data_IF_878810208112
#
_entry.id   IF_878810208112
#
_cell.length_a   1.000
_cell.length_b   1.000
_cell.length_c   1.000
_cell.angle_alpha   90.00
_cell.angle_beta   90.00
_cell.angle_gamma   90.00
#
_symmetry.space_group_name_H-M   'P 1'
#
loop_
_entity.id
_entity.type
_entity.pdbx_description
1 polymer ?
#
# COMPACT_ATOMS: atom_id res chain seq x y z
N UNK A 1 -30.22 -2.05 0.67
CA UNK A 1 -30.55 -0.74 0.88
C UNK A 1 -30.06 -0.67 -0.92
N UNK A 2 -31.60 0.21 -1.32
CA UNK A 2 -31.16 0.57 -2.96
C UNK A 2 -30.75 2.11 -2.76
N UNK A 3 -29.91 2.10 -3.00
CA UNK A 3 -29.21 3.41 -3.51
C UNK A 3 -29.19 3.45 -5.05
N UNK A 4 -29.41 4.50 -5.73
CA UNK A 4 -30.17 4.64 -7.48
C UNK A 4 -28.73 6.34 -7.51
N UNK A 5 -27.30 6.03 -8.08
CA UNK A 5 -26.97 6.61 -9.04
C UNK A 5 -26.95 7.08 -9.99
N UNK A 6 -26.50 8.11 -10.62
CA UNK A 6 -27.73 8.43 -12.36
C UNK A 6 -26.78 7.47 -13.06
N UNK A 7 -25.59 6.98 -13.09
CA UNK A 7 -24.52 6.09 -13.43
C UNK A 7 -24.45 5.07 -12.53
N UNK A 8 -24.25 4.60 -11.70
CA UNK A 8 -24.46 3.50 -10.80
C UNK A 8 -25.08 2.94 -9.78
N UNK A 9 -25.73 1.86 -9.75
CA UNK A 9 -26.95 0.98 -8.65
C UNK A 9 -25.91 0.43 -7.77
N UNK A 10 -25.83 0.91 -6.63
CA UNK A 10 -25.38 0.76 -5.43
C UNK A 10 -26.37 -0.43 -4.52
N UNK A 11 -26.10 -1.65 -4.55
CA UNK A 11 -26.96 -2.73 -3.65
C UNK A 11 -25.88 -3.15 -2.65
N UNK A 12 -26.56 -2.54 -1.19
CA UNK A 12 -25.97 -3.02 0.01
C UNK A 12 -27.17 -4.23 0.54
N UNK A 13 -26.77 -5.35 0.75
CA UNK A 13 -26.80 -6.48 1.76
C UNK A 13 -26.32 -6.53 2.83
N UNK A 14 -26.76 -6.42 3.97
CA UNK A 14 -26.85 -6.32 4.84
C UNK A 14 -26.90 -7.29 5.62
N UNK A 15 -26.14 -8.30 6.49
CA UNK A 15 -26.52 -9.43 7.10
C UNK A 15 -25.97 -9.51 8.50
N UNK A 16 -26.55 -9.50 9.41
CA UNK A 16 -26.45 -9.63 11.31
C UNK A 16 -26.45 -11.22 11.06
N UNK A 17 -25.55 -11.92 11.99
CA UNK A 17 -25.50 -13.05 12.24
C UNK A 17 -25.65 -13.75 13.26
N UNK A 18 -25.34 -14.83 13.80
CA UNK A 18 -26.16 -15.51 15.61
C UNK A 18 -25.15 -15.40 16.25
N UNK A 19 -23.91 -15.16 16.05
CA UNK A 19 -22.44 -14.41 16.88
C UNK A 19 -22.48 -13.07 17.05
N UNK A 20 -23.49 -12.32 16.33
CA UNK A 20 -23.44 -10.27 16.22
C UNK A 20 -22.63 -10.13 15.36
N UNK A 21 -22.03 -10.89 14.59
CA UNK A 21 -21.19 -10.41 13.35
C UNK A 21 -21.83 -9.74 12.59
N UNK A 22 -21.66 -8.53 11.76
CA UNK A 22 -21.81 -8.16 10.53
C UNK A 22 -21.30 -8.57 9.17
N UNK A 23 -22.29 -8.95 8.51
CA UNK A 23 -21.34 -8.65 6.80
C UNK A 23 -22.36 -7.84 5.60
N UNK A 24 -21.70 -7.20 5.52
CA UNK A 24 -21.93 -6.32 3.73
C UNK A 24 -21.49 -6.96 2.38
N UNK A 25 -22.16 -6.91 1.62
CA UNK A 25 -21.62 -7.39 0.62
C UNK A 25 -22.30 -5.73 -0.32
N UNK A 26 -21.57 -5.11 -0.82
CA UNK A 26 -21.42 -3.97 -1.53
C UNK A 26 -21.74 -4.59 -3.00
N UNK A 27 -22.48 -4.42 -3.61
CA UNK A 27 -22.49 -4.77 -5.12
C UNK A 27 -22.12 -3.14 -6.11
N UNK A 28 -21.57 -2.64 -6.92
CA UNK A 28 -21.51 -1.42 -7.47
C UNK A 28 -21.23 -1.87 -9.04
N UNK A 29 -22.58 -1.77 -9.57
CA UNK A 29 -22.74 -1.56 -11.01
C UNK A 29 -22.62 -0.37 -11.19
N UNK A 30 -21.38 0.16 -11.46
CA UNK A 30 -20.84 0.76 -12.82
C UNK A 30 -19.80 -0.05 -14.20
N UNK A 31 -19.60 0.50 -15.02
CA UNK A 31 -18.99 -0.18 -16.60
C UNK A 31 -18.76 -1.92 -16.19
N UNK A 32 -17.78 -1.69 -15.25
CA UNK A 32 -17.56 -2.99 -14.63
C UNK A 32 -18.10 -3.42 -13.12
N UNK A 33 -19.17 -4.31 -13.21
CA UNK A 33 -20.03 -4.87 -11.97
C UNK A 33 -18.17 -5.16 -10.59
N UNK A 34 -18.42 -4.54 -9.78
CA UNK A 34 -17.50 -5.00 -8.81
C UNK A 34 -18.07 -5.38 -7.44
N UNK A 35 -17.62 -6.03 -6.54
CA UNK A 35 -18.40 -6.74 -5.18
C UNK A 35 -17.04 -6.19 -4.68
N UNK A 36 -18.06 -5.89 -3.06
CA UNK A 36 -16.84 -5.24 -2.23
C UNK A 36 -17.72 -6.39 -0.82
N UNK A 37 -16.34 -7.36 0.11
CA UNK A 37 -17.06 -8.02 1.08
C UNK A 37 -16.65 -7.60 2.15
N UNK A 38 -17.56 -6.53 2.99
CA UNK A 38 -16.91 -6.02 4.74
C UNK A 38 -17.55 -6.88 5.22
N UNK A 39 -16.70 -7.98 6.32
CA UNK A 39 -17.02 -8.81 7.74
C UNK A 39 -16.65 -7.80 8.73
N UNK A 40 -17.64 -7.79 10.08
CA UNK A 40 -17.61 -7.22 10.87
C UNK A 40 -17.36 -8.02 12.08
N UNK A 41 -16.33 -8.68 13.15
CA UNK A 41 -16.49 -9.60 14.07
C UNK A 41 -17.67 -9.34 15.01
N UNK A 42 -18.35 -10.55 15.48
CA UNK A 42 -19.14 -10.26 16.92
C UNK A 42 -18.45 -10.31 17.85
N UNK A 43 -17.48 -11.68 17.70
CA UNK A 43 -16.82 -11.78 18.84
C UNK A 43 -15.57 -12.93 18.38
N UNK A 44 -14.40 -12.90 19.49
CA UNK A 44 -13.08 -13.09 19.29
C UNK A 44 -13.17 -14.60 18.71
N UNK A 45 -13.43 -14.86 17.62
CA UNK A 45 -13.15 -16.48 16.50
C UNK A 45 -12.65 -16.09 15.84
N UNK A 46 -12.38 -17.66 15.27
CA UNK A 46 -11.91 -17.78 13.72
C UNK A 46 -12.64 -18.26 12.97
N UNK A 47 -12.47 -17.31 12.04
CA UNK A 47 -13.75 -17.01 10.92
C UNK A 47 -13.01 -17.39 9.26
N UNK A 48 -13.57 -18.54 8.76
CA UNK A 48 -13.52 -18.60 7.13
C UNK A 48 -14.59 -18.14 6.34
N UNK A 49 -13.83 -17.50 5.26
CA UNK A 49 -14.14 -17.35 3.65
C UNK A 49 -14.35 -17.89 3.34
N UNK A 50 -15.21 -19.05 2.54
CA UNK A 50 -15.30 -19.48 1.22
C UNK A 50 -16.51 -19.22 0.39
N UNK A 51 -15.84 -19.21 -1.12
CA UNK A 51 -16.81 -18.93 -2.52
C UNK A 51 -16.61 -20.28 -3.20
N UNK A 52 -17.94 -20.27 -3.21
CA UNK A 52 -18.45 -21.78 -3.92
C UNK A 52 -18.85 -21.14 -5.23
N UNK A 53 -18.72 -22.03 -6.28
CA UNK A 53 -19.09 -22.35 -8.11
C UNK A 53 -19.63 -23.52 -8.14
N UNK A 54 -20.92 -23.71 -8.64
CA UNK A 54 -21.05 -24.77 -9.07
C UNK A 54 -21.85 -24.73 -10.42
N UNK A 55 -20.84 -25.53 -11.28
CA UNK A 55 -20.97 -25.59 -12.75
C UNK A 55 -22.06 -26.82 -13.54
N UNK A 56 -23.02 -26.05 -13.62
CA UNK A 56 -24.64 -26.74 -14.43
C UNK A 56 -24.21 -27.90 -15.37
N UNK A 57 -24.79 -29.29 -15.08
CA UNK A 57 -24.09 -30.44 -15.92
C UNK A 57 -25.52 -30.24 -16.33
N UNK A 58 -25.21 -29.33 -17.98
CA UNK A 58 -26.03 -30.15 -19.21
C UNK A 58 -25.27 -28.74 -20.32
N UNK A 59 -25.69 -29.59 -21.97
CA UNK A 59 -25.36 -28.91 -22.62
C UNK A 59 -25.91 -27.98 -23.56
N UNK A 60 -26.67 -27.24 -22.47
CA UNK A 60 -27.14 -25.82 -22.82
C UNK A 60 -26.94 -24.86 -21.46
N UNK A 61 -25.87 -23.87 -21.69
CA UNK A 61 -25.30 -23.06 -21.14
C UNK A 61 -26.08 -22.21 -20.23
N UNK A 62 -26.36 -22.95 -19.12
CA UNK A 62 -27.35 -22.30 -17.83
C UNK A 62 -26.46 -21.91 -16.86
N UNK A 63 -26.43 -20.78 -16.71
CA UNK A 63 -25.78 -19.80 -15.53
C UNK A 63 -25.45 -20.42 -14.24
N UNK A 64 -24.05 -20.42 -13.93
CA UNK A 64 -23.42 -20.87 -12.56
C UNK A 64 -24.15 -20.88 -12.06
N UNK A 65 -24.03 -21.41 -10.43
CA UNK A 65 -24.58 -20.77 -8.97
C UNK A 65 -23.72 -20.42 -8.06
N UNK A 66 -23.18 -18.99 -7.62
CA UNK A 66 -22.42 -18.81 -6.97
C UNK A 66 -22.84 -18.62 -5.27
N UNK A 67 -22.14 -19.20 -4.48
CA UNK A 67 -22.42 -18.84 -2.75
C UNK A 67 -20.93 -18.33 -2.40
N UNK A 68 -21.36 -17.68 -1.74
CA UNK A 68 -20.12 -17.06 -0.53
C UNK A 68 -20.75 -17.99 1.02
N UNK A 69 -19.69 -18.58 1.28
CA UNK A 69 -19.95 -19.50 2.29
C UNK A 69 -19.01 -18.60 3.84
N UNK A 70 -19.68 -18.03 5.17
CA UNK A 70 -18.77 -18.03 6.34
C UNK A 70 -18.81 -19.06 7.31
N UNK A 71 -17.63 -19.28 7.73
CA UNK A 71 -17.58 -20.33 8.60
C UNK A 71 -17.32 -19.70 10.08
N UNK A 72 -17.75 -20.15 11.36
CA UNK A 72 -17.36 -20.00 12.75
C UNK A 72 -16.16 -21.07 12.78
N UNK A 73 -15.66 -21.19 14.24
CA UNK A 73 -14.70 -22.08 14.45
C UNK A 73 -15.47 -23.53 14.82
N UNK A 74 -16.35 -23.68 14.75
CA UNK A 74 -17.10 -25.45 14.89
C UNK A 74 -18.58 -25.27 13.66
N UNK A 75 -18.82 -24.26 12.91
CA UNK A 75 -19.97 -23.97 12.74
C UNK A 75 -20.33 -23.44 11.68
N UNK A 76 -21.45 -24.04 10.19
CA UNK A 76 -22.02 -22.37 9.49
C UNK A 76 -22.29 -21.73 9.83
N UNK A 77 -22.09 -20.35 9.35
CA UNK A 77 -22.91 -19.18 10.01
C UNK A 77 -23.58 -18.57 8.73
N UNK A 78 -23.29 -18.70 7.82
CA UNK A 78 -24.11 -17.44 6.79
C UNK A 78 -23.58 -18.86 5.40
N UNK A 79 -24.79 -19.01 4.64
CA UNK A 79 -24.59 -19.49 2.81
C UNK A 79 -25.57 -18.07 2.29
N UNK A 80 -25.33 -17.74 1.05
CA UNK A 80 -25.78 -16.71 0.33
C UNK A 80 -25.49 -16.96 -1.27
N UNK A 81 -26.70 -17.48 -1.99
CA UNK A 81 -26.72 -18.22 -3.08
C UNK A 81 -26.99 -17.25 -4.40
N UNK A 82 -26.37 -17.04 -5.12
CA UNK A 82 -26.35 -15.99 -6.03
C UNK A 82 -26.84 -16.42 -7.53
N UNK A 83 -27.69 -16.22 -8.18
CA UNK A 83 -27.93 -16.20 -9.39
C UNK A 83 -28.32 -14.98 -10.12
N UNK A 84 -27.44 -13.66 -9.98
CA UNK A 84 -27.57 -12.89 -11.15
C UNK A 84 -25.43 -11.96 -11.11
N UNK A 85 -25.03 -13.18 -12.00
CA UNK A 85 -23.90 -12.23 -13.01
C UNK A 85 -24.40 -12.44 -14.01
N UNK A 86 -24.65 -11.41 -15.12
CA UNK A 86 -24.16 -11.97 -16.22
C UNK A 86 -22.38 -11.36 -16.34
N UNK A 87 -21.73 -12.42 -16.65
CA UNK A 87 -19.98 -12.30 -16.70
C UNK A 87 -19.39 -11.09 -16.13
N UNK A 88 -19.20 -11.97 -14.80
CA UNK A 88 -17.60 -11.22 -14.48
C UNK A 88 -16.58 -12.26 -14.12
N UNK A 89 -15.43 -12.15 -14.79
CA UNK A 89 -14.51 -13.67 -14.15
C UNK A 89 -13.50 -13.02 -14.03
N UNK A 90 -13.34 -12.46 -12.59
CA UNK A 90 -12.51 -12.16 -11.79
C UNK A 90 -11.27 -13.75 -11.77
N UNK A 91 -9.95 -13.72 -11.93
CA UNK A 91 -9.02 -14.19 -12.64
C UNK A 91 -8.79 -15.51 -11.73
N UNK A 92 -10.02 -16.56 -11.59
CA UNK A 92 -9.77 -17.54 -11.32
C UNK A 92 -9.62 -18.59 -12.48
N UNK A 93 -8.10 -18.92 -12.73
CA UNK A 93 -7.82 -19.36 -13.60
C UNK A 93 -7.93 -21.09 -13.49
N UNK A 94 -8.64 -21.73 -13.19
CA UNK A 94 -9.24 -23.37 -12.79
C UNK A 94 -8.57 -23.95 -14.16
N UNK A 95 -7.59 -24.26 -14.65
CA UNK A 95 -7.32 -25.74 -15.51
C UNK A 95 -8.06 -26.58 -15.01
N UNK A 96 -9.01 -26.82 -16.37
CA UNK A 96 -10.33 -27.57 -16.54
C UNK A 96 -10.34 -29.01 -15.54
N UNK A 97 -11.29 -29.15 -15.01
CA UNK A 97 -11.37 -30.84 -14.60
C UNK A 97 -13.31 -30.52 -14.60
N UNK A 98 -13.60 -31.48 -15.40
CA UNK A 98 -14.72 -32.09 -15.70
C UNK A 98 -16.25 -31.80 -15.14
N UNK A 99 -17.43 -32.32 -16.16
CA UNK A 99 -18.96 -31.76 -16.23
C UNK A 99 -19.25 -32.28 -14.85
N UNK A 100 -19.96 -31.24 -14.28
CA UNK A 100 -20.22 -31.41 -12.96
C UNK A 100 -19.75 -30.92 -11.86
N UNK A 101 -18.29 -30.67 -11.19
CA UNK A 101 -18.02 -30.08 -10.43
C UNK A 101 -18.19 -29.04 -9.23
N UNK A 102 -18.28 -29.00 -8.16
CA UNK A 102 -18.35 -27.64 -7.41
C UNK A 102 -16.86 -27.29 -7.32
N UNK A 103 -16.98 -25.78 -7.16
CA UNK A 103 -15.02 -25.69 -7.28
C UNK A 103 -15.85 -24.65 -5.96
N UNK A 104 -14.74 -24.79 -4.65
CA UNK A 104 -14.88 -23.92 -3.58
C UNK A 104 -13.42 -23.33 -3.31
N UNK A 105 -13.60 -21.61 -3.23
CA UNK A 105 -12.41 -21.25 -3.07
C UNK A 105 -12.25 -20.54 -1.11
N UNK A 106 -12.17 -21.63 -0.60
CA UNK A 106 -11.71 -20.79 0.89
C UNK A 106 -10.85 -19.64 0.54
N UNK A 107 -11.03 -18.70 1.05
CA UNK A 107 -9.75 -17.57 1.03
C UNK A 107 -9.03 -17.05 2.31
N UNK A 108 -9.86 -17.52 3.35
CA UNK A 108 -8.81 -17.69 4.31
C UNK A 108 -9.41 -18.21 5.75
N UNK A 109 -8.56 -19.12 6.70
CA UNK A 109 -8.71 -18.62 8.55
C UNK A 109 -8.35 -17.46 9.22
N UNK A 110 -8.86 -16.60 9.58
CA UNK A 110 -8.37 -15.95 10.35
C UNK A 110 -8.85 -15.54 11.78
N UNK A 111 -8.36 -15.20 12.83
CA UNK A 111 -8.64 -15.26 13.82
C UNK A 111 -8.84 -13.76 13.69
N UNK A 112 -10.56 -13.07 14.36
CA UNK A 112 -10.81 -11.46 14.29
C UNK A 112 -11.39 -11.99 15.97
N UNK A 113 -11.01 -10.33 16.12
CA UNK A 113 -11.11 -9.86 17.38
C UNK A 113 -12.80 -9.27 17.44
N UNK A 114 -13.50 -9.05 18.32
CA UNK A 114 -14.76 -8.42 18.38
C UNK A 114 -14.86 -7.00 17.72
N UNK A 115 -15.33 -7.12 16.95
CA UNK A 115 -15.83 -5.23 16.17
C UNK A 115 -14.59 -5.13 14.99
N UNK A 116 -13.60 -6.15 14.85
CA UNK A 116 -12.22 -5.94 14.02
C UNK A 116 -13.33 -6.30 12.66
N UNK A 117 -12.68 -5.53 11.61
CA UNK A 117 -13.13 -5.48 10.12
C UNK A 117 -12.77 -5.81 9.40
N UNK A 118 -12.91 -6.73 7.99
CA UNK A 118 -11.75 -6.88 6.90
C UNK A 118 -12.91 -6.57 5.74
N UNK A 119 -11.93 -6.42 4.72
CA UNK A 119 -12.74 -6.07 3.27
C UNK A 119 -11.77 -6.26 1.97
N UNK A 120 -12.74 -7.28 1.74
CA UNK A 120 -11.92 -7.80 -0.06
C UNK A 120 -12.11 -7.09 -0.39
N UNK A 121 -10.79 -6.66 -1.51
CA UNK A 121 -11.25 -5.69 -3.03
C UNK A 121 -11.93 -4.41 -2.52
N UNK A 122 -11.09 -3.56 -1.40
CA UNK A 122 -12.01 -2.46 -1.16
C UNK A 122 -11.84 -1.54 -1.95
N UNK A 123 -12.77 -0.49 -2.70
CA UNK A 123 -12.43 0.87 -2.89
C UNK A 123 -12.55 2.02 -1.94
N UNK A 124 -11.28 2.78 -1.97
CA UNK A 124 -11.16 4.10 -1.56
C UNK A 124 -11.48 5.15 -2.32
N UNK A 125 -12.40 6.07 -1.73
CA UNK A 125 -12.48 7.00 -2.03
C UNK A 125 -12.10 8.41 -1.98
N UNK A 126 -11.46 9.55 -2.35
CA UNK A 126 -10.59 10.51 -1.90
C UNK A 126 -11.14 11.54 -1.26
N UNK A 127 -10.64 11.35 0.14
CA UNK A 127 -10.96 12.45 1.05
C UNK A 127 -11.37 13.78 0.45
N UNK A 128 -12.20 14.43 0.88
CA UNK A 128 -12.36 15.59 -0.51
C UNK A 128 -11.59 16.63 1.00
N UNK A 129 -11.66 16.73 2.04
CA UNK A 129 -10.86 17.74 2.71
C UNK A 129 -9.36 17.62 2.72
N UNK A 130 -8.79 16.64 1.93
CA UNK A 130 -7.25 16.18 1.88
C UNK A 130 -7.16 15.84 0.19
N UNK A 131 -8.11 16.27 -1.05
CA UNK A 131 -7.79 16.46 -2.07
C UNK A 131 -8.00 17.63 -2.93
N UNK A 132 -8.09 18.17 -4.05
CA UNK A 132 -7.58 19.07 -4.78
C UNK A 132 -6.49 19.51 -5.60
N UNK A 133 -6.20 20.76 -5.66
CA UNK A 133 -5.10 21.38 -6.12
C UNK A 133 -4.17 22.79 -5.15
N UNK A 134 -2.81 23.06 -5.72
CA UNK A 134 -2.12 23.57 -5.44
C UNK A 134 -1.51 24.48 -6.77
N UNK A 135 -1.73 25.66 -6.95
CA UNK A 135 -1.59 26.75 -7.80
C UNK A 135 -0.49 27.40 -7.93
N UNK A 136 0.44 27.30 -8.96
CA UNK A 136 1.66 28.54 -8.89
C UNK A 136 1.41 29.57 -10.14
N UNK A 137 1.49 31.02 -10.27
CA UNK A 137 1.25 31.70 -10.85
C UNK A 137 2.26 33.06 -10.98
N UNK A 138 2.84 33.44 -12.19
CA UNK A 138 3.86 34.82 -11.90
C UNK A 138 3.54 35.15 -13.22
N UNK A 139 4.34 36.81 -13.43
CA UNK A 139 4.54 36.85 -15.09
C UNK A 139 5.65 36.62 -15.80
N UNK A 140 6.48 35.43 -14.94
CA UNK A 140 7.83 34.70 -16.04
C UNK A 140 7.46 33.38 -15.47
N UNK A 141 8.12 32.56 -16.66
CA UNK A 141 8.00 30.88 -16.48
C UNK A 141 9.61 30.44 -15.93
N UNK A 142 9.44 29.49 -15.16
CA UNK A 142 8.69 28.74 -14.55
C UNK A 142 7.87 29.48 -13.34
N UNK A 143 6.68 29.50 -13.25
CA UNK A 143 6.35 30.56 -12.33
C UNK A 143 6.81 29.33 -10.60
N UNK A 144 6.94 30.59 -9.49
CA UNK A 144 7.50 30.07 -8.37
C UNK A 144 6.83 30.47 -7.03
N UNK A 145 5.47 31.71 -7.05
CA UNK A 145 5.00 32.23 -6.03
C UNK A 145 3.69 31.00 -5.94
N UNK A 146 3.27 30.54 -4.75
CA UNK A 146 1.96 29.73 -4.69
C UNK A 146 1.10 31.08 -4.86
N UNK A 147 -0.14 31.03 -5.81
CA UNK A 147 -1.25 31.40 -5.72
C UNK A 147 -2.73 31.45 -5.19
N UNK A 148 -2.49 29.74 -4.39
CA UNK A 148 -3.96 29.49 -4.38
C UNK A 148 -3.41 27.74 -4.06
N UNK A 149 -4.07 27.05 -2.74
CA UNK A 149 -4.46 25.60 -2.80
C UNK A 149 -5.80 25.83 -2.44
N UNK A 150 -6.37 24.83 -3.09
CA UNK A 150 -8.04 24.77 -3.27
C UNK A 150 -8.24 23.24 -2.54
N UNK A 151 -9.18 23.37 -1.38
CA UNK A 151 -9.42 21.81 -1.21
C UNK A 151 -10.89 21.97 -0.67
N UNK A 152 -11.85 22.40 -1.53
CA UNK A 152 -13.38 22.45 -1.12
C UNK A 152 -13.96 22.87 -2.96
N UNK A 153 -13.57 22.57 -3.48
CA UNK A 153 -13.95 22.73 -4.66
C UNK A 153 -14.08 21.51 -6.01
N UNK A 154 -15.39 21.56 -6.29
CA UNK A 154 -15.70 20.11 -7.16
C UNK A 154 -14.49 19.72 -8.37
N UNK A 155 -13.52 20.85 -8.76
CA UNK A 155 -12.47 20.68 -9.91
C UNK A 155 -11.43 20.72 -9.31
N UNK A 156 -9.78 19.91 -10.08
CA UNK A 156 -9.27 20.19 -9.65
C UNK A 156 -8.28 20.11 -10.69
N UNK A 157 -6.99 20.94 -11.53
CA UNK A 157 -6.15 20.86 -12.52
C UNK A 157 -4.99 20.35 -13.06
N UNK A 158 -4.47 19.48 -13.72
CA UNK A 158 -3.39 19.08 -13.86
C UNK A 158 -2.91 19.89 -15.24
N UNK A 159 -2.28 20.53 -15.26
CA UNK A 159 -0.83 21.13 -16.48
C UNK A 159 -0.77 22.54 -16.43
N UNK A 160 -0.48 23.03 -17.01
CA UNK A 160 -0.14 24.92 -16.75
C UNK A 160 -0.88 25.38 -18.32
N UNK A 161 -0.98 26.92 -17.87
CA UNK A 161 -0.92 27.63 -18.44
C UNK A 161 -0.79 29.42 -19.31
N UNK A 162 -1.43 29.96 -20.31
CA UNK A 162 -0.16 30.76 -20.47
C UNK A 162 -1.50 32.31 -20.56
N UNK A 163 -2.14 33.33 -19.92
CA UNK A 163 -3.21 34.21 -20.21
C UNK A 163 -2.66 34.76 -21.31
N UNK A 164 -4.13 35.63 -21.95
CA UNK A 164 -3.68 36.44 -23.12
C UNK A 164 -3.58 38.10 -22.41
N UNK A 165 -2.91 38.58 -23.56
CA UNK A 165 -2.73 40.24 -23.73
C UNK A 165 -3.88 40.99 -22.94
N UNK A 166 -3.49 42.30 -22.34
CA UNK A 166 -2.57 42.51 -22.03
C UNK A 166 -1.37 42.71 -20.80
N UNK A 167 -1.67 41.06 -20.08
CA UNK A 167 -0.81 40.76 -19.46
C UNK A 167 -0.59 39.18 -19.38
N UNK A 168 0.77 39.18 -19.48
CA UNK A 168 1.01 37.53 -19.24
C UNK A 168 1.75 36.61 -18.35
N UNK A 169 0.41 35.80 -17.74
CA UNK A 169 0.92 35.55 -16.29
C UNK A 169 0.83 33.72 -17.08
N UNK A 170 1.74 33.37 -16.43
CA UNK A 170 2.39 31.75 -16.51
C UNK A 170 1.62 31.10 -15.27
N UNK A 171 0.98 30.28 -15.50
CA UNK A 171 0.06 29.25 -14.50
C UNK A 171 0.49 27.84 -14.42
N UNK A 172 0.70 27.03 -13.13
CA UNK A 172 0.98 25.26 -13.11
C UNK A 172 -0.02 25.03 -12.55
N UNK A 173 -0.03 24.25 -12.65
CA UNK A 173 -1.32 23.19 -11.63
C UNK A 173 -1.42 22.42 -11.07
N UNK A 174 -1.10 21.57 -10.10
CA UNK A 174 -0.49 20.27 -9.67
C UNK A 174 -2.13 20.13 -8.92
N UNK A 175 -2.56 18.62 -9.06
CA UNK A 175 -3.54 18.15 -8.35
C UNK A 175 -2.89 17.15 -7.33
N UNK A 176 -3.87 17.09 -5.92
CA UNK A 176 -3.36 15.91 -5.15
C UNK A 176 -4.82 15.22 -4.65
N UNK A 177 -4.69 13.82 -4.47
CA UNK A 177 -5.78 13.05 -3.74
C UNK A 177 -5.27 12.16 -2.78
N UNK A 178 -5.77 12.04 -1.56
CA UNK A 178 -5.56 11.05 -0.57
C UNK A 178 -7.10 9.94 -0.19
N UNK A 179 -6.40 8.72 0.21
CA UNK A 179 -7.16 7.35 0.15
C UNK A 179 -6.87 7.30 1.57
N UNK A 180 -7.84 6.70 2.55
CA UNK A 180 -8.11 6.06 3.74
C UNK A 180 -7.27 4.63 3.46
N UNK A 181 -6.36 4.62 3.49
CA UNK A 181 -6.08 3.16 3.16
C UNK A 181 -5.73 1.98 4.58
N UNK A 182 -6.05 2.79 5.59
CA UNK A 182 -5.87 1.84 6.83
C UNK A 182 -6.60 0.75 7.23
N UNK A 183 -7.78 0.49 6.58
CA UNK A 183 -8.56 -0.51 6.72
C UNK A 183 -7.79 -1.74 5.97
N UNK A 184 -6.61 -1.94 5.37
CA UNK A 184 -5.97 -2.85 4.88
C UNK A 184 -5.11 -3.54 5.97
N UNK A 185 -5.16 -4.86 6.22
CA UNK A 185 -4.98 -5.66 7.21
C UNK A 185 -3.31 -5.38 7.08
N UNK A 186 -2.39 -5.19 8.30
CA UNK A 186 -0.55 -4.99 8.26
C UNK A 186 -0.10 -6.30 7.56
N UNK A 187 -0.72 -7.28 7.52
CA UNK A 187 -0.44 -8.67 7.65
C UNK A 187 -0.44 -9.31 6.11
N UNK A 188 -0.76 -8.11 5.05
CA UNK A 188 -1.32 -8.74 3.45
C UNK A 188 -0.12 -8.32 2.24
N UNK A 189 0.05 -8.86 1.56
CA UNK A 189 0.71 -8.58 0.22
C UNK A 189 -0.48 -7.97 -0.79
N UNK A 190 0.02 -6.32 -1.10
CA UNK A 190 -0.50 -6.08 -2.11
C UNK A 190 -0.53 -6.44 -3.69
N UNK A 191 -0.96 -6.97 -4.48
CA UNK A 191 -0.53 -7.59 -5.41
C UNK A 191 -0.75 -6.41 -7.00
N UNK A 192 -1.69 -5.32 -6.82
CA UNK A 192 -2.00 -4.64 -8.17
C UNK A 192 -3.22 -3.29 -6.71
N UNK A 193 -2.49 -1.99 -7.53
CA UNK A 193 -3.51 -1.03 -7.47
C UNK A 193 -3.55 -0.02 -8.30
N UNK A 194 -5.30 0.28 -8.60
CA UNK A 194 -4.99 1.39 -9.66
C UNK A 194 -6.13 2.69 -9.14
N UNK A 195 -4.95 3.48 -9.10
CA UNK A 195 -5.61 5.10 -9.17
C UNK A 195 -6.49 5.26 -10.32
N UNK A 196 -7.75 5.94 -10.03
CA UNK A 196 -8.94 6.08 -11.02
C UNK A 196 -8.93 7.77 -10.38
N UNK A 197 -8.91 8.46 -11.63
CA UNK A 197 -9.18 9.71 -12.05
C UNK A 197 -10.22 9.97 -13.07
N UNK A 198 -11.24 11.33 -12.88
CA UNK A 198 -12.50 11.58 -14.04
C UNK A 198 -11.83 12.85 -14.41
N UNK A 199 -11.86 12.82 -15.70
CA UNK A 199 -11.47 13.77 -16.48
C UNK A 199 -12.91 14.64 -17.21
N UNK A 200 -12.96 16.00 -17.20
CA UNK A 200 -14.39 16.40 -17.35
C UNK A 200 -13.94 17.32 -18.76
N UNK A 201 -12.92 17.91 -18.87
CA UNK A 201 -12.11 18.50 -19.64
C UNK A 201 -10.84 18.28 -20.11
N UNK A 202 -10.21 19.01 -21.34
CA UNK A 202 -9.24 19.00 -21.79
C UNK A 202 -8.81 20.43 -22.40
N UNK A 203 -8.58 21.22 -22.17
CA UNK A 203 -8.39 21.99 -22.27
C UNK A 203 -6.69 22.88 -22.65
N UNK A 204 -6.45 21.62 -23.74
CA UNK A 204 -4.81 21.34 -24.03
C UNK A 204 -4.80 21.20 -25.69
N UNK A 205 -4.13 22.55 -26.02
CA UNK A 205 -3.62 22.62 -27.30
C UNK A 205 -2.85 22.02 -28.04
N UNK A 206 -1.85 21.64 -26.88
CA UNK A 206 -0.77 20.65 -27.12
C UNK A 206 -0.18 19.65 -26.17
N UNK A 207 -0.52 18.30 -26.68
CA UNK A 207 -0.63 17.18 -25.53
C UNK A 207 0.48 17.07 -24.56
N UNK A 208 0.27 16.50 -23.85
CA UNK A 208 1.14 15.92 -22.79
C UNK A 208 0.75 14.94 -22.01
N UNK A 209 1.42 14.38 -21.01
CA UNK A 209 0.84 13.49 -19.82
C UNK A 209 0.61 13.65 -18.61
N UNK A 210 -0.15 13.27 -18.48
CA UNK A 210 -0.94 13.36 -16.77
C UNK A 210 -0.46 12.41 -16.66
N UNK A 211 1.24 12.99 -15.01
CA UNK A 211 1.78 11.93 -14.63
C UNK A 211 1.19 11.67 -13.33
N UNK A 212 1.38 10.54 -12.47
CA UNK A 212 0.61 10.54 -11.30
C UNK A 212 2.59 10.18 -10.32
N UNK A 213 2.80 11.08 -9.17
CA UNK A 213 3.77 10.43 -8.43
C UNK A 213 3.44 9.77 -6.86
N UNK A 214 3.66 9.17 -6.45
CA UNK A 214 3.99 8.28 -4.88
C UNK A 214 4.78 9.43 -4.11
N UNK A 215 5.87 8.36 -3.51
CA UNK A 215 6.96 8.96 -2.21
C UNK A 215 6.89 7.48 -1.28
N UNK A 216 7.31 8.16 -0.06
CA UNK A 216 6.90 8.05 1.40
C UNK A 216 5.72 8.29 1.63
N UNK A 217 5.05 7.57 2.15
CA UNK A 217 4.00 7.65 2.27
C UNK A 217 3.44 7.95 3.82
N UNK A 218 2.46 8.71 4.00
CA UNK A 218 1.40 9.77 3.19
C UNK A 218 2.94 10.70 3.07
N UNK A 219 2.49 11.60 2.03
CA UNK A 219 3.24 12.43 0.81
C UNK A 219 3.40 13.49 1.39
N UNK A 220 1.72 13.89 2.18
CA UNK A 220 1.69 15.19 2.50
C UNK A 220 0.84 15.13 3.27
N UNK A 221 0.56 13.82 4.17
CA UNK A 221 -0.19 13.49 5.30
C UNK A 221 -1.45 14.46 5.64
N UNK A 222 -1.69 14.64 6.80
CA UNK A 222 -3.17 15.21 7.28
C UNK A 222 -3.67 16.75 6.90
N UNK A 223 -2.82 17.44 6.24
CA UNK A 223 -3.68 18.61 5.67
C UNK A 223 -2.90 18.89 4.28
N UNK A 224 -4.20 19.18 3.07
CA UNK A 224 -3.23 19.73 2.11
C UNK A 224 -2.73 21.22 1.73
N UNK A 225 -1.43 21.83 1.89
CA UNK A 225 -0.90 23.45 2.08
C UNK A 225 0.12 23.61 1.32
N UNK A 226 0.49 25.18 0.77
CA UNK A 226 2.00 25.33 -0.02
C UNK A 226 2.52 24.65 0.27
N UNK A 227 2.99 24.16 0.99
CA UNK A 227 4.96 23.64 1.40
C UNK A 227 4.69 21.98 0.77
N UNK A 228 3.81 21.53 0.32
CA UNK A 228 3.52 20.34 -0.12
C UNK A 228 3.35 20.06 -2.21
N UNK A 229 3.54 21.14 -2.53
CA UNK A 229 4.47 21.80 -3.99
C UNK A 229 5.92 21.04 -4.16
N UNK A 230 5.85 19.13 -5.41
CA UNK A 230 6.88 18.63 -5.52
C UNK A 230 6.52 17.64 -4.37
N UNK A 231 6.26 17.25 -3.57
CA UNK A 231 6.06 15.91 -2.19
C UNK A 231 5.92 14.47 -2.63
N UNK A 232 5.69 14.72 -4.29
CA UNK A 232 6.01 13.28 -5.01
C UNK A 232 6.94 13.03 -5.59
N UNK A 233 7.81 12.13 -5.11
CA UNK A 233 9.13 11.96 -5.80
C UNK A 233 9.31 10.88 -6.37
N UNK A 234 8.34 9.91 -6.30
CA UNK A 234 8.50 8.47 -7.29
C UNK A 234 7.36 8.47 -8.34
N UNK A 235 7.81 8.49 -9.72
CA UNK A 235 6.93 8.35 -10.40
C UNK A 235 6.27 7.08 -10.89
N UNK A 236 4.72 6.94 -10.53
CA UNK A 236 3.58 5.86 -10.83
C UNK A 236 3.74 5.39 -12.16
N UNK A 237 2.75 6.28 -12.54
CA UNK A 237 2.41 6.18 -14.04
C UNK A 237 1.61 7.08 -14.72
N UNK A 238 1.41 7.52 -15.71
CA UNK A 238 1.11 8.30 -16.74
C UNK A 238 -0.35 8.02 -17.93
N UNK A 239 -0.90 8.88 -18.05
CA UNK A 239 -1.88 8.79 -19.59
C UNK A 239 -1.85 10.28 -20.54
N UNK A 240 -1.56 10.00 -21.26
CA UNK A 240 -1.20 11.00 -22.72
C UNK A 240 -2.74 11.60 -23.25
N UNK A 241 -2.58 13.11 -22.70
CA UNK A 241 -3.86 13.66 -23.43
C UNK A 241 -4.33 13.44 -24.81
N UNK A 242 -3.15 12.80 -25.81
CA UNK A 242 -3.25 12.70 -27.06
C UNK A 242 -4.41 11.81 -27.05
N UNK A 243 -4.31 10.53 -26.28
CA UNK A 243 -5.11 9.30 -26.27
C UNK A 243 -6.63 9.64 -25.86
N UNK A 244 -7.12 10.96 -25.92
CA UNK A 244 -8.47 10.96 -25.20
C UNK A 244 -9.15 10.73 -26.59
N UNK A 245 -10.08 10.25 -26.58
CA UNK A 245 -11.46 10.42 -27.35
C UNK A 245 -12.20 11.01 -27.20
N UNK A 246 -12.64 11.73 -26.48
CA UNK A 246 -13.54 13.03 -26.32
C UNK A 246 -13.34 12.79 -24.80
N UNK A 247 -13.32 14.83 -23.97
CA UNK A 247 -13.21 14.81 -22.81
C UNK A 247 -15.19 14.20 -22.50
N UNK A 248 -14.79 13.99 -21.03
CA UNK A 248 -15.72 12.74 -19.91
C UNK A 248 -15.41 11.76 -20.17
N UNK A 249 -14.22 11.42 -19.28
CA UNK A 249 -13.53 9.99 -19.73
C UNK A 249 -12.88 9.58 -18.31
N UNK A 250 -13.38 8.57 -17.59
CA UNK A 250 -12.34 7.52 -16.62
C UNK A 250 -10.73 7.52 -16.94
N UNK A 251 -9.64 7.83 -16.52
CA UNK A 251 -8.38 7.75 -16.47
C UNK A 251 -8.08 6.80 -15.29
N UNK A 252 -7.25 5.61 -16.13
CA UNK A 252 -6.73 4.45 -14.94
C UNK A 252 -5.28 4.71 -14.83
N UNK A 253 -4.77 4.68 -14.09
CA UNK A 253 -3.06 4.40 -13.58
C UNK A 253 -2.96 3.65 -12.62
N UNK A 254 -1.90 3.04 -13.25
CA UNK A 254 -1.16 1.45 -12.40
C UNK A 254 -0.48 2.38 -11.34
N UNK A 255 -0.49 1.58 -9.74
CA UNK A 255 0.16 2.15 -9.08
C UNK A 255 1.03 1.62 -8.38
N UNK A 256 2.23 1.19 -8.11
CA UNK A 256 3.31 0.06 -7.98
C UNK A 256 2.66 -0.25 -6.23
N UNK A 257 2.52 -1.80 -6.33
CA UNK A 257 2.09 -2.27 -4.60
C UNK A 257 2.48 -1.50 -3.32
N UNK A 258 4.08 -1.45 -3.63
CA UNK A 258 4.61 -0.57 -2.50
C UNK A 258 4.01 0.91 -2.29
N UNK A 259 3.46 1.66 -3.43
CA UNK A 259 2.79 2.79 -2.60
C UNK A 259 1.79 2.82 -1.79
N UNK A 260 1.24 1.79 -1.32
CA UNK A 260 -0.01 1.25 -0.95
C UNK A 260 0.33 1.45 0.83
N UNK A 261 0.05 1.98 1.61
CA UNK A 261 0.21 2.32 2.96
C UNK A 261 -0.76 1.86 3.59
N UNK A 262 -0.69 0.47 4.01
CA UNK A 262 -1.78 -0.28 5.03
C UNK A 262 -2.05 0.14 6.51
N UNK A 263 -0.78 0.84 7.12
CA UNK A 263 -1.08 1.56 7.92
C UNK A 263 -1.79 3.06 7.95
N UNK A 264 -2.05 3.81 7.32
CA UNK A 264 -2.58 5.00 7.24
C UNK A 264 -3.22 5.51 5.57
N UNK A 265 -2.81 6.02 5.35
CA UNK A 265 -3.24 6.97 4.06
C UNK A 265 -2.25 6.68 2.74
N UNK A 266 -2.92 6.86 1.87
CA UNK A 266 -1.93 6.62 0.34
C UNK A 266 -2.38 7.74 0.16
N UNK A 267 -1.46 8.35 -0.69
CA UNK A 267 -1.62 9.85 -0.64
C UNK A 267 -0.67 9.99 -2.61
N UNK A 268 -0.81 11.04 -3.30
CA UNK A 268 -0.86 10.55 -4.60
C UNK A 268 -0.57 12.27 -5.08
N UNK A 269 0.35 12.87 -5.71
CA UNK A 269 0.52 13.98 -6.58
C UNK A 269 0.46 14.17 -8.14
N UNK A 270 -0.31 14.52 -8.57
CA UNK A 270 -0.58 14.77 -9.87
C UNK A 270 0.12 15.85 -10.85
N UNK A 271 0.92 16.07 -12.09
CA UNK A 271 1.21 16.74 -12.26
C UNK A 271 1.39 16.67 -13.99
N UNK A 272 1.74 17.65 -14.67
CA UNK A 272 2.18 17.65 -16.41
C UNK A 272 3.66 17.46 -16.39
N UNK A 273 4.20 16.55 -17.38
CA UNK A 273 5.08 15.91 -17.87
C UNK A 273 5.75 17.52 -18.89
N UNK A 274 4.96 18.18 -19.07
CA UNK A 274 5.67 19.82 -19.76
C UNK A 274 5.98 20.51 -18.66
N UNK A 275 5.56 20.43 -17.45
CA UNK A 275 6.37 21.26 -16.59
C UNK A 275 7.68 21.61 -16.60
N UNK A 276 8.72 22.85 -17.28
CA UNK A 276 9.76 23.39 -17.26
C UNK A 276 9.74 23.61 -18.82
N UNK A 277 8.54 23.02 -19.72
CA UNK A 277 8.41 24.22 -21.10
C UNK A 277 7.61 25.38 -21.05
N UNK A 278 8.13 26.21 -21.45
CA UNK A 278 6.94 27.15 -21.16
C UNK A 278 5.54 26.99 -22.30
N UNK A 279 4.47 27.24 -21.83
CA UNK A 279 3.11 26.84 -22.51
C UNK A 279 3.24 28.16 -23.91
N UNK A 280 2.60 27.97 -24.52
CA UNK A 280 1.82 28.75 -25.56
C UNK A 280 0.43 28.80 -25.63
N UNK A 281 0.00 28.75 -24.48
CA UNK A 281 -1.77 29.51 -24.26
C UNK A 281 -2.13 28.08 -23.64
N UNK A 282 -3.16 27.02 -23.53
CA UNK A 282 -3.87 26.42 -22.77
C UNK A 282 -2.92 24.67 -22.66
N UNK A 283 -2.55 24.44 -21.77
CA UNK A 283 -1.95 22.82 -21.54
C UNK A 283 -2.20 22.60 -20.28
N UNK A 284 -3.37 21.72 -19.79
CA UNK A 284 -4.03 21.69 -18.83
C UNK A 284 -5.58 20.79 -18.90
N UNK A 285 -5.52 19.75 -17.88
CA UNK A 285 -6.92 18.73 -18.08
C UNK A 285 -7.55 19.43 -16.73
N UNK A 286 -9.45 19.12 -16.47
CA UNK A 286 -9.93 19.38 -15.13
C UNK A 286 -10.16 18.12 -14.99
N UNK A 287 -10.13 17.55 -13.75
CA UNK A 287 -10.54 16.43 -12.99
C UNK A 287 -11.17 16.74 -11.90
N UNK A 288 -12.13 15.77 -11.64
CA UNK A 288 -13.19 15.38 -10.60
C UNK A 288 -12.28 15.42 -8.69
N UNK A 289 -12.60 15.97 -7.97
CA UNK A 289 -12.07 16.13 -7.02
C UNK A 289 -13.15 15.31 -5.82
N UNK A 290 -12.82 14.89 -4.76
CA UNK A 290 -13.55 14.37 -3.46
C UNK A 290 -14.81 14.90 -3.13
N UNK A 291 -14.98 16.24 -3.49
CA UNK A 291 -16.05 17.26 -3.19
C UNK A 291 -17.05 16.96 -4.30
N UNK A 292 -17.01 16.17 -5.74
CA UNK A 292 -17.78 16.34 -6.91
C UNK A 292 -17.76 14.56 -7.06
N UNK A 293 -19.57 14.24 -6.10
CA UNK A 293 -20.12 13.26 -6.21
C UNK A 293 -20.58 12.51 -6.92
N UNK A 294 -20.32 12.79 -8.21
CA UNK A 294 -20.85 11.78 -8.91
C UNK A 294 -19.84 11.15 -9.45
N UNK A 295 -18.46 11.69 -9.69
CA UNK A 295 -17.17 10.91 -9.95
C UNK A 295 -15.85 10.89 -9.23
N UNK A 296 -15.92 11.04 -7.91
CA UNK A 296 -15.07 11.07 -6.70
C UNK A 296 -13.68 10.17 -7.06
N UNK A 297 -12.65 10.52 -7.43
CA UNK A 297 -11.45 10.13 -7.18
C UNK A 297 -11.25 8.78 -6.68
N UNK A 298 -11.08 7.56 -6.95
CA UNK A 298 -10.98 6.26 -6.26
C UNK A 298 -9.59 5.69 -6.58
N UNK A 299 -9.58 4.85 -5.29
CA UNK A 299 -8.13 3.55 -5.79
C UNK A 299 -9.05 2.11 -5.31
N UNK A 300 -8.65 1.27 -6.37
CA UNK A 300 -9.08 0.45 -6.25
C UNK A 300 -7.64 -0.24 -5.91
N UNK A 301 -7.72 -1.64 -4.99
CA UNK A 301 -6.29 -2.29 -4.44
C UNK A 301 -6.66 -3.77 -4.05
N UNK A 302 -6.02 -4.42 -4.82
CA UNK A 302 -6.17 -5.65 -4.55
C UNK A 302 -5.11 -6.75 -3.78
N UNK A 303 -5.20 -7.45 -2.54
CA UNK A 303 -4.30 -7.93 -1.72
C UNK A 303 -4.54 -9.61 -1.26
N UNK A 304 -3.71 -10.16 -0.95
CA UNK A 304 -3.50 -11.17 -0.58
C UNK A 304 -2.84 -11.78 0.52
N UNK A 305 -3.45 -12.81 2.28
CA UNK A 305 -2.87 -12.99 2.97
C UNK A 305 -1.83 -14.13 2.98
N UNK A 306 -1.78 -15.03 1.49
CA UNK A 306 -0.77 -15.64 0.89
C UNK A 306 0.01 -15.11 0.80
N UNK A 307 0.89 -14.25 1.72
CA UNK A 307 2.81 -14.48 1.48
C UNK A 307 3.68 -15.11 1.01
N UNK A 308 3.36 -16.02 0.16
CA UNK A 308 4.63 -16.80 -0.44
C UNK A 308 5.73 -16.17 -1.23
N UNK A 309 6.94 -15.60 -0.32
CA UNK A 309 7.59 -14.42 -1.22
C UNK A 309 8.27 -15.70 -2.50
N UNK A 310 8.74 -15.06 -3.86
CA UNK A 310 8.82 -15.36 -4.63
C UNK A 310 10.38 -15.88 -4.72
N UNK A 311 10.45 -17.34 -5.58
CA UNK A 311 12.07 -17.11 -5.24
C UNK A 311 13.46 -16.50 -5.41
N UNK A 312 12.58 -15.59 -6.27
CA UNK A 312 13.57 -13.94 -6.83
C UNK A 312 13.96 -13.32 -5.63
N UNK A 313 12.74 -13.04 -4.74
CA UNK A 313 12.49 -12.66 -3.94
C UNK A 313 13.41 -13.12 -2.83
N UNK A 314 13.25 -14.00 -2.66
CA UNK A 314 13.98 -14.70 -1.32
C UNK A 314 15.41 -14.94 -1.85
N UNK A 315 15.54 -14.58 -3.09
CA UNK A 315 17.49 -15.20 -3.39
C UNK A 315 17.72 -13.84 -3.58
N UNK A 316 16.89 -12.55 -3.46
CA UNK A 316 17.51 -11.00 -3.56
C UNK A 316 18.13 -10.63 -1.96
N UNK A 317 16.94 -11.14 -1.12
CA UNK A 317 16.95 -11.19 0.43
C UNK A 317 18.24 -11.67 0.87
N UNK A 318 18.52 -12.94 0.40
CA UNK A 318 19.64 -13.89 1.23
C UNK A 318 20.73 -13.48 0.26
N UNK A 319 20.87 -12.61 -0.88
CA UNK A 319 22.30 -12.26 -1.64
C UNK A 319 22.43 -10.82 -1.06
N UNK A 320 21.42 -10.00 -0.22
CA UNK A 320 21.36 -8.79 0.36
C UNK A 320 21.85 -9.04 1.72
N UNK A 321 22.00 -9.99 2.80
CA UNK A 321 22.21 -10.17 3.80
C UNK A 321 24.12 -11.12 3.61
N UNK A 322 24.12 -11.51 2.54
CA UNK A 322 25.38 -12.37 1.77
C UNK A 322 26.50 -10.75 1.84
N UNK A 323 26.05 -9.96 0.96
CA UNK A 323 27.03 -8.93 1.35
C UNK A 323 26.83 -7.70 2.48
N UNK A 324 26.27 -7.71 3.17
CA UNK A 324 26.21 -7.25 4.79
C UNK A 324 27.14 -7.71 5.80
N UNK A 325 27.29 -9.12 5.18
CA UNK A 325 28.38 -10.15 5.83
C UNK A 325 29.79 -9.63 6.24
N UNK A 326 30.37 -9.27 7.10
CA UNK A 326 31.42 -8.99 7.95
C UNK A 326 32.35 -10.13 8.42
N UNK A 327 33.28 -10.54 7.43
CA UNK A 327 33.79 -11.98 7.92
C UNK A 327 34.93 -11.57 9.06
N UNK A 328 34.90 -11.15 9.84
CA UNK A 328 36.19 -10.62 10.96
C UNK A 328 35.41 -10.63 12.21
N UNK A 329 34.02 -10.06 12.30
CA UNK A 329 32.94 -10.40 13.16
C UNK A 329 32.41 -11.22 13.32
N UNK A 330 32.27 -11.84 12.22
CA UNK A 330 30.88 -13.02 11.55
C UNK A 330 29.77 -12.53 11.97
N UNK A 331 29.73 -11.60 11.32
CA UNK A 331 28.07 -10.86 11.69
C UNK A 331 27.52 -9.79 10.70
N UNK A 332 26.32 -9.62 10.04
CA UNK A 332 25.44 -8.51 9.04
C UNK A 332 25.44 -7.68 9.81
N UNK A 333 25.48 -6.58 9.32
CA UNK A 333 24.96 -5.23 9.49
C UNK A 333 24.27 -4.68 8.68
N UNK A 334 23.25 -3.96 9.29
CA UNK A 334 21.78 -3.67 8.66
C UNK A 334 21.29 -2.02 8.03
N UNK A 335 22.76 -1.34 8.32
CA UNK A 335 22.54 0.60 8.40
C UNK A 335 23.21 0.64 6.99
N UNK A 336 22.58 1.23 6.31
CA UNK A 336 23.33 1.78 5.01
C UNK A 336 23.51 3.46 5.35
N UNK A 337 23.13 3.83 6.33
CA UNK A 337 23.18 5.18 6.96
C UNK A 337 25.12 5.41 7.33
N UNK A 338 25.26 6.79 6.77
CA UNK A 338 26.56 7.23 6.93
C UNK A 338 26.87 7.68 7.66
N UNK A 339 25.93 8.55 8.56
CA UNK A 339 25.86 8.94 9.72
C UNK A 339 26.41 9.01 10.66
N UNK A 340 26.74 9.97 11.60
CA UNK A 340 27.37 10.15 13.29
C UNK A 340 26.55 9.18 13.76
N UNK A 341 27.01 8.23 14.62
CA UNK A 341 26.10 7.68 15.37
C UNK A 341 25.94 8.19 16.98
N UNK A 342 24.65 7.66 17.29
CA UNK A 342 24.20 8.21 18.77
C UNK A 342 25.01 7.64 19.70
N UNK A 343 25.82 6.54 19.48
CA UNK A 343 26.72 6.39 20.62
C UNK A 343 28.07 7.04 20.73
N UNK A 344 27.96 8.10 20.07
CA UNK A 344 29.12 9.13 20.42
C UNK A 344 28.57 10.09 21.61
N UNK A 345 27.06 10.06 22.01
CA UNK A 345 26.93 10.93 22.93
C UNK A 345 27.19 9.87 24.29
N UNK A 346 27.98 10.41 25.02
CA UNK A 346 28.48 10.10 26.46
C UNK A 346 27.02 9.61 27.45
N UNK A 347 26.07 10.06 27.19
CA UNK A 347 24.87 9.81 27.95
C UNK A 347 24.17 8.75 27.52
N UNK A 348 24.77 8.33 26.12
CA UNK A 348 23.47 7.02 25.39
C UNK A 348 23.52 5.83 26.18
N UNK A 349 22.28 5.43 26.56
CA UNK A 349 22.04 4.41 27.14
C UNK A 349 22.69 2.62 26.88
N UNK A 350 23.01 2.35 27.98
CA UNK A 350 24.42 1.21 27.39
C UNK A 350 25.47 1.77 27.46
N UNK A 351 25.70 2.94 27.59
CA UNK A 351 26.87 3.40 26.93
C UNK A 351 27.74 4.13 26.17
N UNK A 352 27.92 5.55 26.26
CA UNK A 352 28.39 5.85 25.20
C UNK A 352 30.00 5.77 24.62
N UNK A 353 30.62 6.10 23.55
CA UNK A 353 31.61 6.03 23.14
C UNK A 353 32.44 7.38 22.53
N UNK A 354 32.43 8.47 22.72
CA UNK A 354 32.41 9.75 22.38
C UNK A 354 34.07 9.82 21.83
N UNK A 355 35.06 9.06 22.14
CA UNK A 355 36.06 9.26 21.65
C UNK A 355 36.41 8.08 20.63
N UNK A 356 35.46 7.61 19.79
CA UNK A 356 35.45 7.06 18.43
C UNK A 356 35.17 8.28 17.49
N UNK A 357 34.65 9.44 18.06
CA UNK A 357 34.47 10.69 16.98
C UNK A 357 34.92 10.43 15.23
N UNK A 358 34.02 10.32 13.97
CA UNK A 358 34.73 10.22 12.82
C UNK A 358 35.01 8.57 13.06
N UNK A 359 34.79 7.74 13.65
CA UNK A 359 34.76 6.19 13.40
C UNK A 359 34.20 5.34 13.63
N UNK A 360 32.72 5.64 14.51
CA UNK A 360 31.76 5.26 14.66
C UNK A 360 30.31 5.38 13.87
N UNK A 361 29.98 4.90 12.84
CA UNK A 361 29.02 4.86 12.05
C UNK A 361 28.23 3.76 11.88
N UNK A 362 26.74 4.25 11.63
CA UNK A 362 25.47 3.32 11.42
C UNK A 362 26.17 2.18 10.87
N UNK A 363 26.23 2.11 9.68
CA UNK A 363 27.28 0.62 8.72
C UNK A 363 28.58 -0.01 9.82
N UNK A 364 28.99 0.35 10.77
CA UNK A 364 29.64 -0.22 11.24
C UNK A 364 28.90 -0.83 12.92
N UNK A 365 27.80 -0.79 13.12
CA UNK A 365 27.09 -1.23 13.88
C UNK A 365 26.26 -2.36 14.16
N UNK A 366 26.15 -3.25 15.08
CA UNK A 366 25.82 -4.69 14.62
C UNK A 366 24.77 -5.17 16.11
N UNK A 367 23.92 -5.28 15.80
CA UNK A 367 22.77 -5.71 16.45
C UNK A 367 22.69 -7.03 16.80
N UNK A 368 23.35 -7.44 17.94
CA UNK A 368 23.75 -9.55 18.26
C UNK A 368 21.60 -9.45 18.01
N UNK A 369 21.27 -9.41 19.14
CA UNK A 369 19.72 -9.99 19.46
C UNK A 369 18.66 -9.75 18.81
N UNK A 370 19.12 -8.80 17.76
CA UNK A 370 17.73 -8.68 16.44
C UNK A 370 18.27 -9.71 15.81
N UNK A 371 18.69 -8.42 14.69
CA UNK A 371 19.26 -8.47 13.45
C UNK A 371 20.04 -9.95 12.81
N UNK A 372 20.99 -10.12 13.87
CA UNK A 372 21.81 -11.37 14.38
C UNK A 372 21.37 -12.77 13.85
N UNK A 373 20.66 -12.29 14.97
CA UNK A 373 19.59 -13.60 15.99
C UNK A 373 18.41 -14.00 14.47
N UNK A 374 17.79 -13.19 13.95
CA UNK A 374 16.76 -13.37 12.61
C UNK A 374 17.39 -13.68 11.38
N UNK A 375 19.00 -13.04 11.22
CA UNK A 375 19.67 -13.62 10.11
C UNK A 375 19.83 -14.85 10.01
N UNK A 376 20.77 -15.14 11.30
CA UNK A 376 20.96 -16.87 11.11
C UNK A 376 20.11 -18.09 10.73
N UNK A 377 18.84 -17.86 11.82
CA UNK A 377 17.63 -18.32 11.32
C UNK A 377 17.26 -18.10 9.88
N UNK A 378 16.79 -16.68 9.18
CA UNK A 378 16.76 -16.57 8.25
C UNK A 378 17.55 -17.62 6.45
N UNK A 379 18.42 -17.61 7.25
CA UNK A 379 19.76 -18.06 6.45
C UNK A 379 19.81 -19.38 6.59
N UNK A 380 19.54 -20.30 7.45
CA UNK A 380 19.87 -21.76 7.55
C UNK A 380 19.19 -22.56 6.47
N UNK A 381 18.26 -22.05 5.76
CA UNK A 381 17.80 -23.20 4.78
C UNK A 381 17.93 -22.78 3.21
N UNK A 382 18.97 -21.39 3.25
CA UNK A 382 18.86 -21.02 2.27
C UNK A 382 20.79 -20.72 1.80
N UNK A 383 21.56 -20.72 2.86
CA UNK A 383 23.06 -20.62 3.26
C UNK A 383 23.23 -20.96 4.54
N UNK A 384 23.39 -22.31 4.47
CA UNK A 384 23.83 -22.93 5.88
C UNK A 384 24.98 -22.76 6.70
N UNK A 385 26.05 -22.45 5.81
CA UNK A 385 27.68 -22.43 6.13
C UNK A 385 27.45 -21.24 6.83
N UNK A 386 26.71 -19.46 6.24
CA UNK A 386 26.68 -18.68 6.59
C UNK A 386 26.25 -18.65 7.97
N UNK A 387 24.79 -18.83 7.97
CA UNK A 387 23.96 -19.54 9.19
C UNK A 387 24.98 -20.01 10.51
N UNK A 388 25.49 -20.43 9.77
CA UNK A 388 26.18 -21.26 11.42
C UNK A 388 27.17 -20.30 11.99
N UNK A 389 27.91 -19.55 11.22
CA UNK A 389 29.02 -18.35 10.96
C UNK A 389 28.29 -17.67 12.27
N UNK A 390 27.02 -17.05 11.51
CA UNK A 390 26.40 -15.96 12.28
C UNK A 390 26.08 -16.37 13.41
N UNK A 391 25.31 -17.60 13.45
CA UNK A 391 24.98 -18.14 15.05
C UNK A 391 26.36 -18.19 15.64
N UNK A 392 27.35 -18.98 15.39
CA UNK A 392 28.73 -19.21 16.24
C UNK A 392 29.09 -17.63 16.80
N UNK A 393 29.19 -16.86 16.18
CA UNK A 393 29.24 -15.91 16.86
C UNK A 393 28.37 -14.85 17.41
N UNK A 394 27.24 -14.96 17.24
CA UNK A 394 25.95 -14.93 17.73
C UNK A 394 25.86 -15.08 19.53
N UNK A 395 26.01 -16.84 18.96
CA UNK A 395 26.62 -17.41 21.16
C UNK A 395 27.86 -16.81 21.50
N UNK A 396 29.14 -16.10 21.06
CA UNK A 396 30.09 -15.76 21.83
C UNK A 396 29.60 -14.62 22.06
N UNK A 397 29.02 -13.36 21.17
CA UNK A 397 28.87 -12.24 21.80
C UNK A 397 27.49 -12.24 23.15
N UNK A 398 26.66 -12.82 23.13
CA UNK A 398 25.52 -13.61 24.14
C UNK A 398 26.42 -13.55 25.36
N UNK A 399 27.34 -14.00 24.86
CA UNK A 399 27.83 -15.04 26.47
C UNK A 399 29.31 -13.86 26.83
N UNK A 400 29.25 -12.85 26.35
CA UNK A 400 29.72 -11.91 26.46
C UNK A 400 29.22 -10.68 27.04
N UNK A 401 27.73 -10.44 26.60
CA UNK A 401 27.16 -9.31 26.76
C UNK A 401 25.71 -9.75 27.82
N UNK A 402 25.45 -11.10 27.70
CA UNK A 402 23.98 -11.69 28.25
C UNK A 402 23.21 -11.51 27.96
N UNK A 403 22.61 -12.49 27.79
CA UNK A 403 21.01 -12.42 27.19
C UNK A 403 19.93 -11.45 26.88
N UNK A 404 19.61 -11.08 26.30
CA UNK A 404 18.25 -10.53 26.21
C UNK A 404 16.62 -10.56 26.55
N UNK A 405 16.71 -12.16 26.33
CA UNK A 405 15.02 -12.72 25.83
C UNK A 405 14.38 -12.31 25.68
N UNK A 406 13.98 -11.30 24.79
CA UNK A 406 12.67 -10.29 24.28
C UNK A 406 13.21 -11.15 23.04
N UNK A 407 13.96 -11.18 22.12
CA UNK A 407 13.70 -12.06 20.27
C UNK A 407 14.09 -12.93 20.39
N UNK A 408 14.88 -13.70 21.40
CA UNK A 408 14.51 -15.02 21.49
C UNK A 408 13.31 -16.10 21.81
N UNK A 409 12.22 -15.20 22.11
CA UNK A 409 10.87 -16.03 22.87
C UNK A 409 9.80 -15.80 20.90
N UNK A 410 10.43 -15.38 19.85
CA UNK A 410 10.03 -15.63 18.56
C UNK A 410 10.49 -16.79 18.53
N UNK A 411 11.63 -17.54 19.05
CA UNK A 411 12.02 -18.54 18.87
C UNK A 411 11.92 -20.02 19.88
N UNK A 412 10.70 -19.98 20.83
CA UNK A 412 10.10 -20.57 21.60
C UNK A 412 10.97 -20.29 22.83
N UNK A 413 11.60 -19.41 23.09
CA UNK A 413 12.06 -19.03 24.60
C UNK A 413 11.16 -18.30 25.14
N UNK A 414 11.40 -18.53 27.00
CA UNK A 414 10.23 -17.48 28.14
C UNK A 414 10.63 -16.48 27.97
N UNK A 415 9.91 -15.12 27.90
CA UNK A 415 9.97 -13.90 27.94
C UNK A 415 10.31 -13.66 29.86
N UNK A 416 11.37 -13.82 30.62
CA UNK A 416 11.65 -13.46 31.92
C UNK A 416 10.74 -12.15 33.18
N UNK A 417 10.28 -12.29 34.31
CA UNK A 417 9.80 -11.41 34.59
C UNK A 417 10.93 -10.29 34.66
N UNK A 418 12.23 -9.87 34.77
CA UNK A 418 12.88 -9.13 34.99
C UNK A 418 13.80 -8.87 33.23
N UNK A 419 13.66 -8.05 32.62
CA UNK A 419 14.16 -7.28 31.71
C UNK A 419 15.32 -6.87 31.94
N UNK A 420 16.83 -7.20 30.84
CA UNK A 420 18.15 -6.61 31.24
C UNK A 420 17.98 -5.40 30.14
N UNK A 421 18.36 -4.49 30.86
CA UNK A 421 18.86 -2.86 29.81
C UNK A 421 19.74 -3.47 28.88
N UNK A 422 19.84 -2.98 27.30
CA UNK A 422 20.84 -2.75 26.45
C UNK A 422 22.20 -2.40 27.52
N UNK A 423 23.13 -3.18 26.53
CA UNK A 423 24.49 -2.79 26.63
C UNK A 423 25.16 -3.19 25.08
N UNK A 424 26.00 -1.95 25.34
CA UNK A 424 26.67 -1.44 24.24
C UNK A 424 28.22 -2.33 24.18
N UNK A 425 28.75 -2.74 23.21
CA UNK A 425 30.27 -3.71 23.48
C UNK A 425 31.13 -3.21 22.22
N UNK A 426 32.20 -2.63 22.95
CA UNK A 426 33.13 -2.07 21.38
C UNK A 426 34.28 -3.21 21.36
N UNK A 427 34.14 -3.50 20.60
CA UNK A 427 35.56 -4.95 19.57
C UNK A 427 36.17 -4.19 18.79
N UNK A 428 37.55 -3.81 19.04
CA UNK A 428 38.91 -3.81 18.79
C UNK A 428 39.27 -5.07 17.74
N UNK A 429 39.59 -4.85 16.67
CA UNK A 429 39.75 -5.75 15.59
C UNK A 429 41.02 -5.79 15.38
N UNK A 430 42.04 -5.15 15.72
CA UNK A 430 43.41 -5.36 16.06
C UNK A 430 44.43 -5.78 16.78
N UNK A 431 43.71 -6.98 17.15
CA UNK A 431 44.20 -7.88 17.99
C UNK A 431 44.05 -9.54 17.44
#
# INVERSE_FOLDING_TARGET
MYEKLEDSVRIVEFRLMDDGSELNIIHTFANFGKYTIEFRAGEDATYRLVWNVEIPKASTYKKGKYSVALYGESNFLLSLNWQKARDFYKDIRLKSFGKGKEISIAFLDRRFSAGETFSLDPTYYSESTLDGQITKCDDYYPPTTTSGVDTDTNFMHVGQSKSDPPYYYFTIYRSYVSFDTSGIPDDVVIESATLHLYCISDESDTDFTIEVYGGSQPIYGDSLDSGDWGCGTSYQSGVSTSTFDEPEEELSFSISPYQINVQGRTQFEIRSSREGTQPSGDEYVELCTGDYYYHPPYLTVSYTTEFTPSQEQIQAAVAYLESHFNSTLELVWESEEKGQHWLLDPEAEGGGFPEYEGKLFFNNTYWVYSDNLFAFHALEPYNPVLAERIQAAYMKYEAKGGRSYLFESLFGEDIPDVIAGARNIMIDTDE
#
